data_IF_296965222156
#
_entry.id   IF_296965222156
#
_cell.length_a   1.000
_cell.length_b   1.000
_cell.length_c   1.000
_cell.angle_alpha   90.00
_cell.angle_beta   90.00
_cell.angle_gamma   90.00
#
_symmetry.space_group_name_H-M   'P 1'
#
loop_
_entity.id
_entity.type
_entity.pdbx_description
1 polymer ?
#
# COMPACT_ATOMS: atom_id res chain seq x y z
N UNK A 1 -34.33 -20.23 -58.60
CA UNK A 1 -33.50 -19.56 -59.95
C UNK A 1 -32.91 -18.14 -59.74
N UNK A 2 -33.68 -17.50 -59.10
CA UNK A 2 -33.28 -15.62 -58.91
C UNK A 2 -32.13 -15.53 -57.98
N UNK A 3 -32.42 -16.10 -56.71
CA UNK A 3 -31.46 -16.02 -55.68
C UNK A 3 -30.42 -16.25 -55.73
N UNK A 4 -29.95 -17.61 -56.06
CA UNK A 4 -28.75 -17.84 -56.35
C UNK A 4 -27.75 -16.95 -56.89
N UNK A 5 -28.22 -16.76 -58.52
CA UNK A 5 -27.84 -16.08 -58.93
C UNK A 5 -27.03 -14.52 -57.97
N UNK A 6 -28.20 -13.75 -57.81
CA UNK A 6 -28.28 -12.48 -56.87
C UNK A 6 -27.43 -12.69 -55.96
N UNK A 7 -27.09 -13.70 -55.13
CA UNK A 7 -26.00 -14.55 -54.32
C UNK A 7 -24.21 -14.20 -54.90
N UNK A 8 -24.61 -15.00 -55.82
CA UNK A 8 -23.08 -15.35 -56.40
C UNK A 8 -23.07 -13.56 -57.23
N UNK A 9 -23.65 -12.59 -57.52
CA UNK A 9 -23.05 -11.37 -57.59
C UNK A 9 -22.87 -10.25 -56.56
N UNK A 10 -23.48 -10.62 -54.93
CA UNK A 10 -23.18 -10.57 -53.86
C UNK A 10 -24.86 -9.25 -53.84
N UNK A 11 -25.85 -9.30 -54.61
CA UNK A 11 -26.50 -8.11 -54.56
C UNK A 11 -27.83 -8.80 -53.88
N UNK A 12 -28.40 -8.28 -52.53
CA UNK A 12 -29.28 -8.10 -51.90
C UNK A 12 -30.60 -7.66 -52.48
N UNK A 13 -31.65 -8.31 -52.46
CA UNK A 13 -33.32 -7.77 -52.79
C UNK A 13 -34.43 -7.97 -51.77
N UNK A 14 -34.65 -6.69 -51.05
CA UNK A 14 -35.09 -7.11 -49.66
C UNK A 14 -36.88 -8.00 -50.21
N UNK A 15 -37.71 -7.47 -51.12
CA UNK A 15 -38.86 -8.45 -51.69
C UNK A 15 -38.48 -9.65 -51.60
N UNK A 16 -37.73 -10.20 -52.52
CA UNK A 16 -37.64 -11.11 -53.39
C UNK A 16 -37.00 -12.51 -52.51
N UNK A 17 -36.16 -11.86 -51.10
CA UNK A 17 -35.71 -13.19 -50.05
C UNK A 17 -36.71 -12.83 -49.36
N UNK A 18 -37.83 -12.00 -48.94
CA UNK A 18 -39.09 -12.21 -47.78
C UNK A 18 -40.00 -13.07 -48.39
N UNK A 19 -40.22 -13.44 -49.85
CA UNK A 19 -40.62 -14.60 -50.03
C UNK A 19 -40.16 -16.36 -49.49
N UNK A 20 -38.94 -15.97 -49.03
CA UNK A 20 -38.64 -17.05 -48.12
C UNK A 20 -39.38 -17.96 -46.64
N UNK A 21 -39.53 -16.55 -46.29
CA UNK A 21 -41.01 -16.41 -44.74
C UNK A 21 -41.86 -16.98 -45.51
N UNK A 22 -42.72 -16.27 -46.60
CA UNK A 22 -44.17 -16.79 -47.19
C UNK A 22 -44.00 -18.50 -47.14
N UNK A 23 -42.67 -18.74 -48.15
CA UNK A 23 -42.86 -19.94 -48.53
C UNK A 23 -41.83 -20.93 -48.02
N UNK A 24 -41.64 -20.97 -46.41
CA UNK A 24 -40.63 -21.74 -45.59
C UNK A 24 -39.39 -22.30 -46.34
N UNK A 25 -39.03 -21.84 -46.88
CA UNK A 25 -37.55 -21.34 -47.74
C UNK A 25 -36.31 -21.19 -46.28
N UNK A 26 -35.69 -21.78 -45.69
CA UNK A 26 -34.73 -21.81 -44.67
C UNK A 26 -33.94 -20.87 -44.68
N UNK A 27 -33.06 -21.23 -46.08
CA UNK A 27 -31.56 -20.49 -46.36
C UNK A 27 -32.30 -18.74 -46.85
N UNK A 28 -33.58 -18.70 -47.25
CA UNK A 28 -33.72 -17.11 -48.21
C UNK A 28 -34.35 -16.51 -46.92
N UNK A 29 -35.27 -17.37 -45.75
CA UNK A 29 -35.68 -16.65 -44.83
C UNK A 29 -35.12 -16.04 -43.98
N UNK A 30 -33.62 -17.04 -43.53
CA UNK A 30 -32.35 -16.33 -42.44
C UNK A 30 -31.77 -14.81 -43.44
N UNK A 31 -31.29 -15.01 -44.60
CA UNK A 31 -30.96 -14.19 -45.71
C UNK A 31 -31.78 -12.60 -45.41
N UNK A 32 -33.29 -12.57 -45.76
CA UNK A 32 -34.19 -11.94 -45.10
C UNK A 32 -33.95 -11.03 -44.02
N UNK A 33 -33.69 -11.83 -43.06
CA UNK A 33 -34.01 -11.34 -41.13
C UNK A 33 -32.90 -10.93 -41.05
N UNK A 34 -31.51 -11.56 -41.80
CA UNK A 34 -30.32 -10.91 -41.32
C UNK A 34 -29.76 -9.48 -42.03
N UNK A 35 -30.47 -8.81 -42.90
CA UNK A 35 -30.48 -7.84 -43.53
C UNK A 35 -31.71 -7.01 -42.90
N UNK A 36 -32.62 -7.33 -42.34
CA UNK A 36 -33.56 -6.50 -41.59
C UNK A 36 -33.39 -5.82 -40.18
N UNK A 37 -32.61 -4.86 -40.38
CA UNK A 37 -31.63 -4.28 -39.28
C UNK A 37 -32.73 -3.65 -38.10
N UNK A 38 -33.64 -3.10 -38.29
CA UNK A 38 -35.01 -2.86 -37.96
C UNK A 38 -35.69 -4.11 -36.89
N UNK A 39 -35.32 -5.31 -37.63
CA UNK A 39 -36.25 -6.14 -36.41
C UNK A 39 -34.85 -6.57 -35.82
N UNK A 40 -33.89 -6.88 -36.01
CA UNK A 40 -33.12 -7.53 -35.30
C UNK A 40 -32.41 -6.38 -34.21
N UNK A 41 -32.35 -5.30 -34.36
CA UNK A 41 -32.12 -3.87 -32.90
C UNK A 41 -33.36 -4.67 -32.30
N UNK A 42 -34.21 -4.76 -32.28
CA UNK A 42 -35.21 -5.59 -31.07
C UNK A 42 -35.35 -6.87 -30.55
N UNK A 43 -34.58 -7.40 -31.16
CA UNK A 43 -33.88 -9.14 -30.44
C UNK A 43 -32.55 -9.15 -29.83
N UNK A 44 -32.40 -8.12 -29.05
CA UNK A 44 -31.05 -8.01 -28.12
C UNK A 44 -29.74 -8.08 -28.97
N UNK A 45 -28.37 -8.36 -27.64
CA UNK A 45 -26.92 -8.67 -28.08
C UNK A 45 -27.04 -9.38 -28.86
N UNK A 46 -27.50 -10.71 -28.60
CA UNK A 46 -26.99 -12.47 -29.35
C UNK A 46 -28.06 -13.15 -29.25
N UNK A 47 -27.98 -13.77 -30.16
CA UNK A 47 -29.29 -14.71 -30.50
C UNK A 47 -28.51 -15.92 -31.42
N UNK A 48 -28.35 -16.94 -31.21
CA UNK A 48 -28.02 -17.51 -32.58
C UNK A 48 -29.22 -19.16 -32.40
N UNK A 49 -29.91 -19.11 -33.33
CA UNK A 49 -30.81 -20.14 -33.72
C UNK A 49 -31.40 -20.45 -35.24
N UNK A 50 -32.30 -21.17 -35.53
CA UNK A 50 -31.77 -22.28 -36.69
C UNK A 50 -32.52 -20.82 -38.04
N UNK A 51 -33.18 -19.75 -37.23
CA UNK A 51 -33.55 -18.41 -38.11
C UNK A 51 -32.60 -17.17 -38.71
N UNK A 52 -32.35 -16.82 -37.35
CA UNK A 52 -31.08 -15.57 -36.74
C UNK A 52 -30.07 -15.93 -36.35
N UNK A 53 -28.95 -15.11 -36.71
CA UNK A 53 -27.87 -15.24 -36.11
C UNK A 53 -27.34 -13.93 -36.13
N UNK A 54 -27.27 -13.72 -34.20
CA UNK A 54 -26.91 -11.99 -34.23
C UNK A 54 -25.53 -12.34 -33.42
N UNK A 55 -24.38 -11.80 -33.70
CA UNK A 55 -23.34 -11.82 -33.31
C UNK A 55 -22.66 -10.43 -33.34
N UNK A 56 -22.18 -9.62 -31.82
CA UNK A 56 -22.16 -8.38 -31.96
C UNK A 56 -20.83 -7.82 -32.25
N UNK A 57 -19.99 -8.50 -32.39
CA UNK A 57 -18.73 -8.40 -33.01
C UNK A 57 -19.04 -8.08 -34.67
N UNK A 58 -19.44 -8.96 -35.38
CA UNK A 58 -19.83 -9.47 -36.51
C UNK A 58 -20.52 -8.14 -37.30
N UNK A 59 -21.46 -7.17 -36.12
CA UNK A 59 -22.62 -6.54 -36.55
C UNK A 59 -21.73 -5.22 -36.02
N UNK A 60 -20.20 -5.24 -35.17
CA UNK A 60 -20.19 -3.88 -34.94
C UNK A 60 -20.63 -3.22 -33.56
N UNK A 61 -21.92 -4.24 -33.52
CA UNK A 61 -22.55 -2.83 -31.64
C UNK A 61 -21.86 -3.42 -30.27
N UNK A 62 -20.26 -4.47 -30.69
CA UNK A 62 -19.80 -4.49 -29.31
C UNK A 62 -18.29 -4.73 -30.08
N UNK A 63 -17.03 -3.86 -29.59
CA UNK A 63 -15.29 -4.03 -29.71
C UNK A 63 -15.26 -4.47 -28.46
N UNK A 64 -14.20 -5.13 -28.34
CA UNK A 64 -13.13 -5.03 -26.96
C UNK A 64 -12.17 -3.79 -27.01
N UNK A 65 -12.34 -3.39 -26.15
CA UNK A 65 -11.35 -2.26 -25.53
C UNK A 65 -10.45 -2.50 -24.66
N UNK A 66 -9.03 -2.23 -24.98
CA UNK A 66 -8.13 -2.35 -24.32
C UNK A 66 -7.69 -1.17 -23.84
N UNK A 67 -7.46 -1.22 -21.98
CA UNK A 67 -7.30 -0.23 -21.07
C UNK A 67 -5.82 -0.24 -20.35
N UNK A 68 -4.83 -1.28 -20.90
CA UNK A 68 -3.99 -1.72 -20.26
C UNK A 68 -3.06 0.17 -20.45
N UNK A 69 -2.39 0.26 -19.95
CA UNK A 69 -2.14 0.18 -18.28
C UNK A 69 -3.40 0.94 -17.80
N UNK A 70 -4.05 0.05 -16.71
CA UNK A 70 -5.10 1.13 -16.22
C UNK A 70 -4.91 1.00 -14.49
N UNK A 71 -4.42 2.44 -14.02
CA UNK A 71 -4.03 2.13 -12.52
C UNK A 71 -5.19 2.76 -11.71
N UNK A 72 -5.54 1.24 -10.84
CA UNK A 72 -6.74 1.86 -10.22
C UNK A 72 -6.83 2.64 -8.78
N UNK A 73 -7.14 3.41 -7.96
CA UNK A 73 -7.02 3.97 -6.70
C UNK A 73 -7.42 3.01 -5.67
N UNK A 74 -7.70 2.01 -6.20
CA UNK A 74 -8.36 1.01 -5.10
C UNK A 74 -8.41 -0.67 -5.27
N UNK A 75 -8.09 -1.34 -5.01
CA UNK A 75 -8.44 -3.02 -5.23
C UNK A 75 -9.16 -3.75 -4.65
N UNK A 76 -9.68 -2.82 -3.04
CA UNK A 76 -10.55 -3.77 -1.71
C UNK A 76 -11.95 -2.87 -2.54
N UNK A 77 -13.04 -3.27 -2.19
CA UNK A 77 -14.63 -3.16 -2.11
C UNK A 77 -14.57 -1.49 -0.56
N UNK A 78 -14.84 -0.70 -1.03
CA UNK A 78 -15.21 0.13 0.10
C UNK A 78 -16.86 -0.08 -0.28
N UNK A 79 -16.88 -0.17 1.17
CA UNK A 79 -18.79 -0.08 1.44
C UNK A 79 -19.17 -1.47 0.66
N UNK A 80 -20.80 -1.25 0.53
CA UNK A 80 -21.68 -2.45 0.18
C UNK A 80 -21.44 -3.21 -1.20
N UNK A 81 -20.98 -2.14 -2.44
CA UNK A 81 -21.01 -2.38 -3.28
C UNK A 81 -19.37 -2.15 -4.43
N UNK A 82 -19.27 -3.05 -4.98
CA UNK A 82 -17.83 -2.55 -6.08
C UNK A 82 -17.76 -1.72 -6.43
N UNK A 83 -17.16 -0.65 -6.79
CA UNK A 83 -17.29 0.66 -7.82
C UNK A 83 -16.00 0.56 -8.67
N UNK A 84 -16.16 0.98 -10.08
CA UNK A 84 -15.28 0.83 -10.84
C UNK A 84 -14.91 2.49 -11.41
N UNK A 85 -13.84 3.22 -10.94
CA UNK A 85 -13.80 4.33 -10.66
C UNK A 85 -13.59 4.76 -12.19
N UNK A 86 -13.07 4.36 -13.42
CA UNK A 86 -12.57 5.15 -14.18
C UNK A 86 -14.07 4.92 -15.01
N UNK A 87 -14.81 6.01 -15.64
CA UNK A 87 -15.94 5.87 -15.88
C UNK A 87 -16.29 5.44 -17.43
N UNK A 88 -15.10 5.54 -18.16
CA UNK A 88 -14.91 4.67 -19.42
C UNK A 88 -14.76 3.33 -19.71
N UNK A 89 -14.07 2.78 -18.56
CA UNK A 89 -13.98 1.62 -18.56
C UNK A 89 -15.59 0.71 -17.80
N UNK A 90 -15.71 1.45 -16.81
CA UNK A 90 -17.33 1.08 -16.31
C UNK A 90 -18.51 0.97 -17.50
N UNK A 91 -18.26 1.83 -18.08
CA UNK A 91 -19.37 2.03 -19.45
C UNK A 91 -19.07 -0.02 -20.36
N UNK A 92 -17.57 0.18 -20.33
CA UNK A 92 -17.35 -0.74 -21.32
C UNK A 92 -17.05 -1.58 -20.55
N UNK A 93 -17.16 -2.45 -19.55
CA UNK A 93 -17.88 -3.76 -18.48
C UNK A 93 -18.90 -3.99 -18.59
N UNK A 94 -19.62 -2.81 -18.29
CA UNK A 94 -21.41 -2.57 -18.20
C UNK A 94 -22.23 -2.99 -19.86
N UNK A 95 -21.11 -2.94 -21.09
CA UNK A 95 -21.50 -3.21 -22.24
C UNK A 95 -21.54 -4.95 -22.40
N UNK A 96 -20.06 -5.20 -21.89
CA UNK A 96 -19.67 -6.76 -21.87
C UNK A 96 -20.76 -7.61 -21.46
N UNK A 97 -20.89 -7.11 -20.12
CA UNK A 97 -22.17 -7.41 -19.01
C UNK A 97 -23.50 -7.63 -19.54
N UNK A 98 -23.69 -6.49 -19.98
CA UNK A 98 -24.94 -6.68 -21.12
C UNK A 98 -25.08 -7.79 -22.12
N UNK A 99 -23.79 -7.85 -23.32
CA UNK A 99 -23.88 -8.74 -24.01
C UNK A 99 -23.93 -10.38 -23.95
N UNK A 100 -22.47 -10.34 -22.73
CA UNK A 100 -22.55 -12.16 -21.75
C UNK A 100 -23.85 -12.39 -21.40
N UNK A 101 -24.96 -11.65 -20.65
CA UNK A 101 -26.20 -11.78 -20.60
C UNK A 101 -27.04 -12.13 -21.16
N UNK A 102 -26.69 -11.85 -22.29
CA UNK A 102 -27.76 -13.09 -23.93
C UNK A 102 -27.36 -13.83 -23.95
N UNK A 103 -25.81 -14.27 -23.96
CA UNK A 103 -25.26 -15.92 -24.12
C UNK A 103 -25.78 -16.65 -23.27
N UNK A 104 -25.90 -18.32 -23.44
CA UNK A 104 -27.09 -19.56 -23.22
C UNK A 104 -25.85 -19.57 -22.36
N UNK A 105 -24.36 -20.01 -22.73
CA UNK A 105 -23.06 -20.38 -21.95
C UNK A 105 -21.94 -19.62 -22.69
N UNK A 106 -21.12 -19.33 -21.80
CA UNK A 106 -20.17 -18.73 -21.91
C UNK A 106 -19.13 -19.47 -22.46
N UNK A 107 -18.87 -19.13 -23.53
CA UNK A 107 -17.34 -19.87 -24.47
C UNK A 107 -16.08 -19.37 -24.22
N UNK A 108 -15.31 -20.14 -24.18
CA UNK A 108 -13.89 -19.73 -23.99
C UNK A 108 -13.54 -18.54 -23.87
N UNK A 109 -13.56 -17.79 -24.89
CA UNK A 109 -13.66 -16.02 -25.62
C UNK A 109 -14.29 -15.09 -24.54
N UNK A 110 -15.60 -15.25 -24.68
CA UNK A 110 -16.04 -14.50 -23.54
C UNK A 110 -15.37 -14.81 -21.87
N UNK A 111 -15.27 -16.12 -21.25
CA UNK A 111 -14.44 -16.03 -20.46
C UNK A 111 -13.12 -15.45 -19.78
N UNK A 112 -12.14 -16.05 -21.07
CA UNK A 112 -11.09 -14.74 -21.44
C UNK A 112 -11.34 -13.79 -21.05
N UNK A 113 -11.82 -12.89 -22.22
CA UNK A 113 -12.54 -11.28 -21.82
C UNK A 113 -12.49 -10.87 -20.89
N UNK A 114 -13.40 -11.47 -19.62
CA UNK A 114 -13.62 -11.25 -18.17
C UNK A 114 -12.89 -11.52 -17.52
N UNK A 115 -12.02 -12.68 -17.41
CA UNK A 115 -10.91 -12.86 -17.01
C UNK A 115 -9.82 -11.31 -17.47
N UNK A 116 -9.62 -10.79 -17.80
CA UNK A 116 -8.79 -9.90 -18.21
C UNK A 116 -9.54 -7.95 -17.90
N UNK A 117 -10.80 -8.38 -17.99
CA UNK A 117 -11.52 -7.66 -17.41
C UNK A 117 -11.44 -7.82 -15.60
N UNK A 118 -11.65 -8.48 -15.34
CA UNK A 118 -11.32 -8.54 -14.03
C UNK A 118 -9.62 -8.34 -13.79
N UNK A 119 -8.80 -8.46 -14.17
CA UNK A 119 -7.28 -8.20 -13.88
C UNK A 119 -7.40 -6.76 -13.79
N UNK A 120 -8.31 -6.07 -14.98
CA UNK A 120 -7.96 -4.52 -14.96
C UNK A 120 -8.45 -3.65 -13.96
N UNK A 121 -9.10 -4.83 -13.03
CA UNK A 121 -10.08 -3.89 -11.78
C UNK A 121 -9.16 -4.47 -10.51
N UNK A 122 -8.20 -5.24 -10.85
CA UNK A 122 -7.52 -5.60 -9.54
C UNK A 122 -7.96 -6.64 -8.79
N UNK A 123 -9.13 -7.50 -9.39
CA UNK A 123 -10.18 -8.82 -8.55
C UNK A 123 -9.42 -10.23 -9.03
N UNK A 124 -8.05 -10.17 -8.57
CA UNK A 124 -6.95 -11.32 -8.86
C UNK A 124 -7.57 -12.30 -8.36
N UNK A 125 -8.15 -12.28 -7.18
CA UNK A 125 -9.15 -13.88 -7.00
C UNK A 125 -10.16 -14.29 -7.59
N UNK A 126 -10.64 -13.63 -8.34
CA UNK A 126 -11.88 -13.75 -9.08
C UNK A 126 -11.62 -14.52 -10.58
N UNK A 127 -10.13 -13.61 -11.31
CA UNK A 127 -9.78 -13.44 -12.07
C UNK A 127 -9.11 -15.20 -12.05
N UNK A 128 -8.48 -15.32 -11.58
CA UNK A 128 -7.89 -17.05 -11.16
C UNK A 128 -9.04 -18.35 -11.28
N UNK A 129 -10.18 -17.75 -10.01
CA UNK A 129 -10.83 -18.72 -10.15
C UNK A 129 -11.69 -18.93 -11.87
N UNK A 130 -11.65 -17.65 -12.54
CA UNK A 130 -12.64 -17.68 -13.67
C UNK A 130 -11.78 -18.43 -15.05
N UNK A 131 -10.35 -17.82 -14.79
CA UNK A 131 -9.35 -18.22 -15.58
C UNK A 131 -9.07 -20.15 -15.19
N UNK A 132 -9.09 -20.87 -14.33
CA UNK A 132 -9.14 -22.25 -14.30
C UNK A 132 -9.92 -22.95 -14.92
N UNK A 133 -10.92 -22.10 -15.52
CA UNK A 133 -12.41 -22.68 -15.99
C UNK A 133 -12.41 -22.46 -17.54
N UNK A 134 -11.57 -21.94 -18.29
CA UNK A 134 -11.07 -20.95 -19.36
C UNK A 134 -10.23 -22.93 -20.67
N UNK A 135 -10.68 -23.21 -21.12
CA UNK A 135 -10.60 -23.92 -22.11
C UNK A 135 -9.42 -23.41 -23.15
N UNK A 136 -8.38 -23.53 -22.82
CA UNK A 136 -7.37 -23.13 -23.70
C UNK A 136 -7.06 -23.57 -24.98
N UNK A 137 -7.58 -24.89 -24.86
CA UNK A 137 -7.60 -25.43 -26.43
C UNK A 137 -8.76 -24.95 -27.35
N UNK A 138 -9.56 -24.01 -27.01
CA UNK A 138 -11.11 -23.58 -27.96
C UNK A 138 -10.37 -22.01 -27.90
N UNK A 139 -9.40 -21.53 -27.67
CA UNK A 139 -8.97 -20.39 -28.01
C UNK A 139 -8.10 -20.57 -29.51
N UNK A 140 -8.15 -19.13 -30.25
CA UNK A 140 -7.63 -18.57 -31.40
C UNK A 140 -6.33 -18.17 -30.23
N UNK A 141 -6.68 -17.51 -29.64
CA UNK A 141 -5.57 -16.46 -29.03
C UNK A 141 -4.65 -16.77 -28.13
N UNK A 142 -3.72 -18.20 -28.12
CA UNK A 142 -3.31 -19.05 -27.34
C UNK A 142 -1.85 -18.09 -26.62
N UNK A 143 -1.12 -17.32 -27.15
CA UNK A 143 -0.03 -16.67 -26.69
C UNK A 143 -0.77 -15.59 -25.81
N UNK A 144 -1.60 -15.14 -25.61
CA UNK A 144 -2.48 -14.11 -24.84
C UNK A 144 -2.82 -14.53 -23.76
N UNK A 145 -3.20 -16.45 -24.18
CA UNK A 145 -3.88 -17.28 -22.94
C UNK A 145 -2.31 -17.49 -21.75
N UNK A 146 -1.28 -17.85 -22.41
CA UNK A 146 -0.23 -17.99 -22.04
C UNK A 146 0.27 -16.92 -21.39
N UNK A 147 0.51 -15.65 -21.45
CA UNK A 147 0.57 -14.18 -20.81
C UNK A 147 0.03 -14.11 -19.29
N UNK A 148 -1.40 -14.32 -19.58
CA UNK A 148 -2.23 -14.17 -18.68
C UNK A 148 -2.08 -15.29 -17.69
N UNK A 149 -1.62 -16.56 -18.00
CA UNK A 149 -0.96 -17.84 -16.92
C UNK A 149 0.37 -17.08 -16.45
N UNK A 150 0.96 -16.56 -17.35
CA UNK A 150 2.44 -15.91 -16.61
C UNK A 150 2.27 -15.56 -15.82
N UNK A 151 1.11 -14.04 -15.85
CA UNK A 151 1.12 -13.06 -15.11
C UNK A 151 0.10 -13.46 -13.69
N UNK A 152 -0.73 -14.19 -14.06
CA UNK A 152 -1.22 -15.01 -12.61
C UNK A 152 -0.42 -15.56 -11.79
N UNK A 153 0.11 -16.30 -12.38
CA UNK A 153 1.11 -16.95 -11.92
C UNK A 153 2.20 -16.32 -10.31
N UNK A 154 2.40 -15.30 -10.64
CA UNK A 154 2.95 -13.95 -10.02
C UNK A 154 2.44 -14.07 -8.54
N UNK A 155 0.60 -13.92 -8.64
CA UNK A 155 -0.19 -14.09 -7.54
C UNK A 155 -0.11 -15.41 -6.54
N UNK A 156 1.02 -16.06 -6.68
CA UNK A 156 0.88 -17.46 -6.19
C UNK A 156 2.32 -17.22 -5.12
N UNK A 157 2.08 -17.96 -4.22
CA UNK A 157 3.69 -17.92 -3.52
C UNK A 157 5.01 -18.41 -4.18
N UNK A 158 4.93 -19.17 -4.76
CA UNK A 158 6.19 -19.44 -5.85
C UNK A 158 5.24 -19.34 -7.47
N UNK A 159 6.19 -18.66 -8.62
CA UNK A 159 5.90 -18.20 -9.79
C UNK A 159 6.74 -20.06 -10.15
N UNK A 160 5.84 -20.61 -10.51
CA UNK A 160 6.63 -22.16 -11.10
C UNK A 160 6.11 -22.28 -12.84
N UNK A 161 5.38 -21.51 -13.17
CA UNK A 161 5.02 -21.76 -14.24
C UNK A 161 5.53 -20.63 -15.01
N UNK A 162 5.60 -19.62 -14.78
CA UNK A 162 5.76 -18.07 -15.27
C UNK A 162 7.30 -17.83 -16.45
N UNK A 163 8.13 -18.83 -15.41
CA UNK A 163 9.70 -18.82 -16.26
C UNK A 163 9.17 -19.76 -17.36
N UNK A 164 8.68 -21.04 -17.32
CA UNK A 164 8.51 -22.08 -18.52
C UNK A 164 8.03 -21.06 -19.71
N UNK A 165 6.84 -20.29 -19.17
CA UNK A 165 5.55 -19.55 -20.19
C UNK A 165 6.87 -18.94 -20.87
N UNK A 166 7.33 -17.82 -20.42
CA UNK A 166 8.50 -16.63 -20.68
C UNK A 166 9.36 -17.36 -21.56
N UNK A 167 9.83 -18.35 -21.21
CA UNK A 167 10.95 -19.07 -21.87
C UNK A 167 10.39 -19.97 -23.61
N UNK A 168 9.40 -19.94 -23.42
CA UNK A 168 8.60 -20.38 -24.58
C UNK A 168 8.53 -19.29 -25.72
N UNK A 169 8.66 -17.97 -25.18
CA UNK A 169 8.13 -16.60 -25.81
C UNK A 169 9.33 -15.96 -26.28
N UNK A 170 10.32 -16.29 -25.76
CA UNK A 170 11.87 -15.61 -25.61
C UNK A 170 12.49 -15.09 -26.65
N UNK A 171 12.17 -15.86 -27.89
CA UNK A 171 12.41 -15.37 -29.80
C UNK A 171 10.91 -14.73 -30.07
N UNK A 172 10.01 -14.41 -29.48
CA UNK A 172 8.64 -13.76 -30.24
C UNK A 172 8.59 -12.87 -31.16
N UNK A 173 8.54 -12.91 -32.54
CA UNK A 173 9.08 -11.63 -33.64
C UNK A 173 7.64 -10.76 -33.17
N UNK A 174 6.66 -10.51 -32.67
CA UNK A 174 6.01 -9.37 -32.57
C UNK A 174 6.52 -8.39 -30.92
N UNK A 175 7.31 -7.34 -31.71
CA UNK A 175 7.76 -6.07 -30.47
C UNK A 175 7.07 -6.13 -28.80
N UNK A 176 6.04 -5.59 -29.01
CA UNK A 176 5.21 -5.77 -28.02
C UNK A 176 5.11 -6.80 -27.24
N UNK A 177 4.73 -8.15 -27.79
CA UNK A 177 5.15 -9.77 -26.99
C UNK A 177 6.25 -10.12 -26.53
N UNK A 178 7.13 -10.02 -27.30
CA UNK A 178 8.82 -10.21 -27.03
C UNK A 178 9.23 -9.07 -25.78
N UNK A 179 8.70 -8.25 -25.39
CA UNK A 179 8.98 -6.96 -24.61
C UNK A 179 8.25 -7.64 -23.38
N UNK A 180 7.07 -7.78 -23.52
CA UNK A 180 6.03 -8.38 -22.28
C UNK A 180 6.46 -9.56 -21.51
N UNK A 181 7.13 -11.03 -22.39
CA UNK A 181 7.49 -12.12 -22.05
C UNK A 181 8.80 -11.63 -21.63
N UNK A 182 9.44 -11.08 -22.07
CA UNK A 182 10.90 -10.82 -21.58
C UNK A 182 11.32 -10.13 -20.28
N UNK A 183 9.92 -9.15 -19.92
CA UNK A 183 9.37 -8.28 -19.01
C UNK A 183 8.94 -9.54 -17.23
N UNK A 184 8.41 -10.69 -17.72
CA UNK A 184 8.11 -11.71 -16.36
C UNK A 184 9.13 -12.24 -16.43
N UNK A 185 10.11 -12.53 -17.28
CA UNK A 185 11.36 -12.97 -17.18
C UNK A 185 12.11 -11.84 -16.54
N UNK A 186 12.99 -10.89 -16.16
CA UNK A 186 13.39 -9.83 -15.58
C UNK A 186 12.55 -9.72 -14.17
N UNK A 187 11.33 -9.82 -14.04
CA UNK A 187 10.77 -9.49 -12.42
C UNK A 187 11.00 -11.17 -11.78
N UNK A 188 10.93 -12.33 -12.38
CA UNK A 188 11.40 -13.47 -12.15
C UNK A 188 12.93 -13.41 -11.64
N UNK A 189 13.69 -12.82 -12.36
CA UNK A 189 15.04 -13.01 -12.33
C UNK A 189 15.50 -12.15 -10.59
N UNK A 190 14.58 -10.61 -10.62
CA UNK A 190 14.47 -9.72 -9.57
C UNK A 190 14.30 -10.67 -8.17
N UNK A 191 12.84 -11.41 -8.22
CA UNK A 191 12.10 -12.13 -7.38
C UNK A 191 13.95 -13.18 -6.40
N UNK A 192 14.60 -14.09 -7.71
CA UNK A 192 15.77 -14.42 -7.22
C UNK A 192 16.97 -13.74 -6.80
N UNK A 193 16.86 -12.07 -6.30
CA UNK A 193 17.16 -11.36 -6.08
C UNK A 193 18.50 -11.00 -7.04
N UNK A 194 18.34 -11.15 -8.36
CA UNK A 194 19.11 -10.18 -9.19
C UNK A 194 18.75 -9.18 -9.43
N UNK A 195 19.76 -8.23 -10.05
CA UNK A 195 19.08 -6.92 -10.37
C UNK A 195 18.22 -6.44 -11.40
N UNK A 196 17.43 -5.36 -11.27
CA UNK A 196 16.29 -5.08 -11.50
C UNK A 196 16.57 -4.64 -12.89
N UNK A 197 16.03 -5.26 -14.10
CA UNK A 197 16.37 -4.88 -15.61
C UNK A 197 15.32 -4.36 -16.06
N UNK A 198 15.60 -3.60 -17.22
CA UNK A 198 14.59 -2.61 -17.50
C UNK A 198 14.56 -3.05 -19.12
N UNK A 199 13.64 -3.67 -19.54
CA UNK A 199 13.47 -4.37 -20.69
C UNK A 199 12.49 -3.57 -21.85
N UNK A 200 12.14 -2.59 -21.47
CA UNK A 200 11.82 -0.84 -22.64
C UNK A 200 11.92 0.32 -21.79
N UNK A 201 12.61 0.65 -22.30
CA UNK A 201 13.37 2.34 -22.00
C UNK A 201 12.23 3.12 -21.52
N UNK A 202 11.22 3.00 -22.83
CA UNK A 202 10.00 4.39 -22.87
C UNK A 202 8.71 3.46 -21.70
N UNK A 203 9.20 2.25 -21.21
CA UNK A 203 8.25 1.74 -20.16
C UNK A 203 8.33 2.79 -18.76
N UNK A 204 7.60 3.72 -18.51
CA UNK A 204 7.59 4.99 -17.04
C UNK A 204 8.30 3.90 -15.75
N UNK A 205 7.11 3.10 -15.66
CA UNK A 205 7.36 2.13 -14.58
C UNK A 205 8.54 1.56 -14.41
N UNK A 206 8.83 0.51 -15.27
CA UNK A 206 10.56 0.04 -15.18
C UNK A 206 11.06 1.12 -15.24
N UNK A 207 11.47 1.79 -15.58
CA UNK A 207 12.10 3.56 -15.49
C UNK A 207 12.45 3.74 -13.76
N UNK A 208 11.41 3.55 -13.43
CA UNK A 208 11.08 4.25 -12.04
C UNK A 208 11.07 3.28 -11.19
N UNK A 209 11.38 1.65 -11.31
CA UNK A 209 11.63 0.84 -10.47
C UNK A 209 13.14 0.65 -10.67
N UNK A 210 13.72 0.92 -11.56
CA UNK A 210 15.47 1.18 -11.86
C UNK A 210 15.96 2.10 -11.18
N UNK A 211 15.40 3.54 -10.63
CA UNK A 211 15.81 4.17 -10.14
C UNK A 211 15.53 3.97 -8.58
N UNK A 212 14.11 3.62 -8.02
CA UNK A 212 13.68 3.24 -6.91
C UNK A 212 14.91 2.18 -6.30
N UNK A 213 15.35 1.50 -7.18
CA UNK A 213 16.21 0.48 -6.52
C UNK A 213 17.90 1.24 -6.49
N UNK A 214 17.95 2.04 -7.10
CA UNK A 214 19.38 2.67 -7.17
C UNK A 214 18.96 3.94 -5.73
N UNK A 215 18.12 4.49 -5.16
CA UNK A 215 17.83 5.51 -4.29
C UNK A 215 18.53 5.08 -3.18
N UNK A 216 18.86 6.05 -2.13
CA UNK A 216 19.53 6.28 -0.75
C UNK A 216 18.57 6.10 0.28
N UNK A 217 18.17 4.85 0.87
CA UNK A 217 17.36 4.99 2.24
C UNK A 217 18.25 4.94 3.22
N UNK A 218 17.40 5.32 4.42
CA UNK A 218 17.40 5.49 5.68
C UNK A 218 16.58 5.43 6.64
N UNK A 219 16.83 4.23 8.19
CA UNK A 219 15.84 4.70 8.82
C UNK A 219 16.91 4.28 10.10
N UNK A 220 16.30 4.18 11.49
CA UNK A 220 17.43 3.81 12.80
C UNK A 220 16.93 4.08 14.10
N UNK A 221 17.00 2.46 14.48
CA UNK A 221 16.58 2.91 15.95
C UNK A 221 17.54 3.33 16.95
N UNK A 222 16.88 3.76 18.22
CA UNK A 222 17.69 3.85 19.33
C UNK A 222 17.16 3.11 20.36
N UNK A 223 17.96 2.19 20.99
CA UNK A 223 17.44 1.64 22.31
C UNK A 223 18.44 0.94 22.92
N UNK A 224 18.38 0.74 24.32
CA UNK A 224 19.13 0.04 25.05
C UNK A 224 20.37 0.61 24.70
N UNK A 225 20.94 1.59 24.83
CA UNK A 225 21.92 2.31 24.64
C UNK A 225 22.92 2.23 23.11
N UNK A 226 22.15 1.58 22.17
CA UNK A 226 22.91 0.75 20.93
C UNK A 226 21.53 1.71 19.89
N UNK A 227 22.85 2.25 18.71
CA UNK A 227 21.50 2.74 17.49
C UNK A 227 21.78 1.99 16.44
N UNK A 228 20.97 1.38 16.04
CA UNK A 228 20.71 0.37 14.96
C UNK A 228 20.33 1.15 13.73
N UNK A 229 21.08 1.39 12.55
CA UNK A 229 20.84 1.64 11.43
C UNK A 229 20.76 0.96 10.72
N UNK A 230 19.19 0.79 9.70
CA UNK A 230 18.14 0.28 8.17
C UNK A 230 19.13 1.25 7.25
N UNK A 231 19.59 0.30 6.37
CA UNK A 231 20.41 1.72 5.04
C UNK A 231 20.15 1.16 3.97
N UNK A 232 20.38 1.71 2.74
CA UNK A 232 20.12 1.19 1.43
C UNK A 232 21.28 2.24 0.25
N UNK A 233 22.44 1.99 -0.08
CA UNK A 233 23.03 2.64 -1.31
C UNK A 233 23.59 3.98 -0.31
N UNK A 234 24.00 3.94 0.46
CA UNK A 234 24.90 4.36 1.59
C UNK A 234 25.96 4.18 1.73
N UNK A 235 26.65 4.64 1.64
CA UNK A 235 28.43 4.35 2.05
C UNK A 235 28.94 4.90 3.54
N UNK A 236 28.27 5.79 3.58
CA UNK A 236 28.95 7.17 4.85
C UNK A 236 27.71 7.68 5.21
N UNK A 237 27.24 7.88 6.69
CA UNK A 237 26.19 8.66 7.39
C UNK A 237 26.90 9.33 8.41
N UNK A 238 26.18 10.59 8.92
CA UNK A 238 26.93 11.57 9.66
C UNK A 238 25.61 11.61 11.20
N UNK A 239 25.81 11.36 11.89
CA UNK A 239 25.44 11.50 13.27
C UNK A 239 25.53 12.52 14.35
N UNK A 240 24.71 13.13 14.61
CA UNK A 240 24.30 14.86 14.71
C UNK A 240 23.68 14.04 16.43
N UNK A 241 24.70 14.60 17.63
CA UNK A 241 23.83 14.49 18.95
C UNK A 241 23.36 15.75 19.65
N UNK A 242 21.80 15.85 19.84
CA UNK A 242 22.15 17.03 20.58
C UNK A 242 21.10 16.56 22.03
N UNK A 243 21.97 17.00 23.57
CA UNK A 243 21.40 17.20 24.50
C UNK A 243 20.61 18.01 24.87
N UNK A 244 19.60 17.14 25.21
CA UNK A 244 17.88 17.46 25.41
C UNK A 244 17.64 18.62 26.61
N UNK A 245 17.11 19.80 26.62
CA UNK A 245 16.88 20.38 27.94
C UNK A 245 15.06 19.75 28.29
N UNK A 246 15.19 18.48 28.93
CA UNK A 246 13.99 17.80 29.11
C UNK A 246 12.93 18.48 29.82
N UNK A 247 13.52 19.84 30.44
CA UNK A 247 12.59 20.50 31.64
C UNK A 247 11.68 21.79 30.32
N UNK A 248 12.50 22.32 29.59
CA UNK A 248 11.96 22.98 28.79
C UNK A 248 11.04 22.60 27.92
N UNK A 249 11.32 21.50 27.51
CA UNK A 249 10.85 20.69 25.89
C UNK A 249 9.08 20.43 27.17
N UNK A 250 9.46 19.65 28.10
CA UNK A 250 8.45 19.34 28.84
C UNK A 250 7.35 20.67 29.41
N UNK A 251 8.31 21.89 29.84
CA UNK A 251 7.09 22.88 30.18
C UNK A 251 6.34 23.50 28.66
N UNK A 252 6.99 23.30 27.40
CA UNK A 252 6.06 23.94 26.32
C UNK A 252 5.09 22.82 25.66
N UNK A 253 5.38 21.55 26.30
CA UNK A 253 4.34 20.36 25.70
C UNK A 253 3.99 19.81 26.43
N UNK A 254 3.60 19.42 27.61
CA UNK A 254 3.90 18.57 28.48
C UNK A 254 2.95 17.15 28.33
N UNK A 255 2.05 17.18 27.62
CA UNK A 255 1.42 16.07 27.47
C UNK A 255 1.94 15.02 25.64
N UNK A 256 2.74 15.96 25.15
CA UNK A 256 3.88 14.81 24.14
C UNK A 256 4.58 13.92 24.44
N UNK A 257 4.20 12.86 23.96
CA UNK A 257 4.66 11.53 24.02
C UNK A 257 6.30 11.75 23.20
N UNK A 258 6.65 11.76 22.62
CA UNK A 258 7.81 11.92 21.26
C UNK A 258 7.99 13.57 20.89
N UNK A 259 9.33 13.84 21.39
CA UNK A 259 9.58 15.64 20.87
C UNK A 259 9.86 14.99 19.49
N UNK A 260 9.36 15.97 18.71
CA UNK A 260 9.87 15.61 17.06
C UNK A 260 10.09 16.68 16.39
N UNK A 261 10.86 17.49 15.97
CA UNK A 261 11.05 18.21 14.71
C UNK A 261 11.44 19.93 15.09
N UNK A 262 12.28 20.36 16.22
CA UNK A 262 12.53 21.20 16.40
C UNK A 262 13.73 21.77 17.00
N UNK A 263 14.97 20.37 16.58
CA UNK A 263 15.96 21.28 16.88
C UNK A 263 17.58 21.63 15.95
N UNK A 264 16.82 22.23 14.68
CA UNK A 264 16.88 23.03 13.60
C UNK A 264 18.26 24.07 14.00
N UNK A 265 17.93 24.90 15.25
CA UNK A 265 18.91 26.51 15.66
C UNK A 265 20.08 26.33 16.53
N UNK A 266 19.93 24.67 16.96
CA UNK A 266 20.72 24.57 17.79
C UNK A 266 22.60 23.77 17.43
N UNK A 267 23.67 24.21 17.53
CA UNK A 267 24.73 23.82 17.46
C UNK A 267 24.79 21.63 18.17
N UNK A 268 24.89 21.05 17.28
CA UNK A 268 25.30 19.06 17.90
C UNK A 268 26.64 19.45 19.43
N UNK A 269 25.90 18.52 20.33
CA UNK A 269 27.36 18.52 21.24
C UNK A 269 28.02 17.36 20.76
N UNK A 270 27.74 16.47 19.94
CA UNK A 270 28.51 15.91 18.89
C UNK A 270 27.91 15.18 17.58
N UNK A 271 29.42 15.16 17.04
CA UNK A 271 28.90 14.97 15.15
C UNK A 271 29.79 13.68 15.32
N UNK A 272 29.59 12.77 14.40
CA UNK A 272 30.23 11.37 14.12
C UNK A 272 29.77 11.32 13.12
N UNK A 273 31.36 10.68 11.83
CA UNK A 273 31.02 10.36 11.13
C UNK A 273 31.05 8.71 10.65
N UNK A 274 30.21 7.63 10.15
CA UNK A 274 30.44 6.39 10.47
C UNK A 274 30.57 5.34 9.21
N UNK A 275 31.15 4.90 8.39
CA UNK A 275 31.24 4.20 7.33
C UNK A 275 30.27 3.16 7.70
N UNK A 276 29.43 2.87 6.64
CA UNK A 276 28.11 1.76 6.28
C UNK A 276 29.21 0.75 5.92
N UNK A 277 28.94 -0.42 6.13
CA UNK A 277 29.21 -1.65 5.60
C UNK A 277 28.66 -2.10 4.46
N UNK A 278 29.59 -2.67 3.58
CA UNK A 278 29.12 -2.77 1.80
C UNK A 278 28.22 -4.11 1.79
N UNK A 279 28.29 -4.82 2.91
CA UNK A 279 27.72 -5.93 2.25
C UNK A 279 26.70 -6.45 3.75
N UNK A 280 26.34 -5.10 4.35
CA UNK A 280 24.90 -5.89 5.29
C UNK A 280 23.91 -4.16 4.81
N UNK A 281 22.59 -4.35 4.94
CA UNK A 281 22.07 -3.21 5.18
C UNK A 281 21.40 -2.86 6.65
N UNK A 282 22.36 -3.55 7.39
CA UNK A 282 21.98 -3.17 9.05
C UNK A 282 23.30 -2.81 9.85
N UNK A 283 23.61 -1.72 10.27
CA UNK A 283 24.57 -1.20 10.90
C UNK A 283 24.44 -1.40 12.40
N UNK A 284 25.23 -1.42 13.55
CA UNK A 284 24.43 -1.44 15.09
C UNK A 284 26.05 -0.57 15.43
N UNK A 285 25.51 0.47 16.13
CA UNK A 285 26.85 0.75 17.07
C UNK A 285 26.75 1.35 18.77
N UNK A 286 27.02 1.43 19.48
CA UNK A 286 26.85 2.17 20.19
C UNK A 286 26.57 3.28 20.42
N UNK A 287 25.92 3.84 21.80
CA UNK A 287 25.82 5.39 21.75
C UNK A 287 26.67 5.71 22.81
N UNK A 288 27.23 6.52 22.28
CA UNK A 288 28.67 7.02 22.94
C UNK A 288 28.41 7.48 24.62
N UNK A 289 29.24 6.86 25.40
CA UNK A 289 29.57 6.88 26.29
C UNK A 289 28.66 7.73 27.30
N UNK A 290 29.08 9.16 26.91
CA UNK A 290 28.84 10.74 27.79
C UNK A 290 27.08 11.05 27.58
N UNK A 291 26.47 9.77 26.82
CA UNK A 291 25.24 9.91 26.50
C UNK A 291 24.42 9.13 26.91
N UNK A 292 25.13 8.03 27.78
CA UNK A 292 24.18 6.78 28.79
C UNK A 292 23.59 7.29 29.45
N UNK A 293 23.52 8.08 30.51
CA UNK A 293 22.56 9.02 31.16
C UNK A 293 21.83 10.36 31.56
N UNK A 294 22.47 10.87 29.62
CA UNK A 294 21.30 12.16 29.33
C UNK A 294 20.05 11.87 28.32
N UNK A 295 19.34 12.60 27.89
CA UNK A 295 18.19 12.52 27.56
C UNK A 295 19.16 13.29 25.74
N UNK A 296 18.94 12.76 24.94
CA UNK A 296 19.52 13.03 23.83
C UNK A 296 18.29 12.78 22.45
N UNK A 297 18.58 13.87 21.47
CA UNK A 297 17.86 14.05 20.57
C UNK A 297 19.13 13.40 19.22
N UNK A 298 18.95 12.60 18.22
CA UNK A 298 19.55 11.99 17.47
C UNK A 298 19.66 12.00 16.24
N UNK A 299 19.85 12.83 15.25
CA UNK A 299 19.96 12.76 14.05
C UNK A 299 20.85 12.26 13.22
N UNK A 300 20.35 12.18 12.05
CA UNK A 300 21.40 11.13 10.80
C UNK A 300 21.20 11.64 9.80
N UNK A 301 22.37 11.98 8.71
CA UNK A 301 21.53 12.48 7.63
C UNK A 301 22.98 11.75 6.70
N UNK A 302 22.39 11.22 5.14
CA UNK A 302 23.13 10.90 4.39
C UNK A 302 22.39 10.64 3.04
N UNK A 303 23.16 10.97 1.59
CA UNK A 303 22.24 10.85 0.90
C UNK A 303 21.10 12.05 0.72
N UNK A 304 20.98 12.79 1.25
CA UNK A 304 19.99 13.67 1.01
C UNK A 304 18.86 13.65 1.96
N UNK A 305 18.69 12.42 2.57
CA UNK A 305 17.90 12.11 3.67
C UNK A 305 17.77 12.08 5.20
N UNK A 306 17.65 12.57 5.95
CA UNK A 306 17.47 13.26 7.55
C UNK A 306 16.90 12.41 8.17
N UNK A 307 17.04 11.72 9.16
CA UNK A 307 15.90 11.33 10.14
C UNK A 307 16.54 11.43 11.51
N UNK A 308 15.72 11.71 12.78
CA UNK A 308 15.62 11.82 13.95
C UNK A 308 15.03 11.16 14.79
N UNK A 309 15.36 10.74 16.05
CA UNK A 309 14.60 9.75 17.07
C UNK A 309 15.42 10.36 18.15
N UNK A 310 14.46 10.79 19.66
CA UNK A 310 14.86 11.51 20.90
C UNK A 310 15.32 9.56 21.43
N UNK A 311 16.47 10.32 22.16
CA UNK A 311 16.73 8.32 23.41
C UNK A 311 16.31 9.06 24.45
N UNK A 312 15.53 8.75 25.44
CA UNK A 312 15.97 8.76 26.83
C UNK A 312 16.43 7.75 28.06
N UNK A 313 17.56 8.25 28.00
CA UNK A 313 18.32 8.04 28.76
C UNK A 313 17.94 7.51 30.62
N UNK A 314 17.53 6.90 31.34
CA UNK A 314 17.39 7.04 32.46
C UNK A 314 17.52 5.37 32.98
N UNK A 315 17.77 5.53 34.61
CA UNK A 315 17.96 4.81 35.37
C UNK A 315 17.04 4.99 36.60
N UNK A 316 15.75 5.61 35.91
CA UNK A 316 15.01 5.62 37.31
C UNK A 316 13.69 4.76 37.20
N UNK A 317 13.43 3.90 38.15
CA UNK A 317 12.30 2.91 38.74
C UNK A 317 11.06 4.23 39.15
N UNK A 318 10.39 4.69 38.61
CA UNK A 318 9.23 5.49 38.46
C UNK A 318 7.90 5.01 38.85
N UNK A 319 7.03 4.58 40.16
CA UNK A 319 5.94 4.29 40.29
C UNK A 319 4.91 5.22 40.38
N UNK A 320 4.19 5.06 39.66
CA UNK A 320 2.93 6.17 39.69
C UNK A 320 1.87 5.73 40.24
N UNK A 321 1.68 6.22 41.52
CA UNK A 321 0.40 6.12 42.83
C UNK A 321 -0.89 6.82 42.35
N UNK A 322 -1.41 6.54 40.92
CA UNK A 322 -2.51 6.99 41.33
C UNK A 322 -3.80 7.42 41.79
N UNK A 323 -4.21 6.15 42.75
CA UNK A 323 -5.68 6.76 43.30
C UNK A 323 -4.80 7.57 44.82
N UNK A 324 -3.36 7.69 45.05
CA UNK A 324 -3.29 8.10 46.04
C UNK A 324 -2.66 9.79 45.60
N UNK A 325 -2.05 10.02 44.49
CA UNK A 325 -1.52 11.39 43.43
C UNK A 325 -0.09 10.94 43.87
N UNK A 326 0.66 10.28 44.05
CA UNK A 326 2.07 10.30 44.60
C UNK A 326 3.01 9.47 43.62
N UNK A 327 4.17 9.70 43.14
CA UNK A 327 5.40 9.29 42.66
C UNK A 327 5.98 8.35 43.86
N UNK A 328 6.69 7.41 43.48
CA UNK A 328 7.80 6.65 43.84
C UNK A 328 8.79 6.66 42.79
N UNK A 329 10.06 6.85 43.36
CA UNK A 329 11.43 7.24 42.26
C UNK A 329 12.46 6.38 43.32
N UNK A 330 12.98 5.07 42.40
CA UNK A 330 13.83 4.21 42.67
C UNK A 330 15.30 4.35 41.81
N UNK A 331 16.03 3.66 41.76
CA UNK A 331 16.93 3.72 40.97
C UNK A 331 16.82 2.09 40.51
N UNK A 332 16.52 2.00 39.36
CA UNK A 332 16.39 1.03 38.52
C UNK A 332 16.55 -0.55 38.94
N UNK A 333 18.04 -0.13 38.82
CA UNK A 333 18.10 -1.99 39.11
C UNK A 333 19.00 -1.79 40.88
N UNK A 334 19.09 -1.04 41.64
CA UNK A 334 19.60 -1.23 42.98
C UNK A 334 18.34 -1.12 43.88
N UNK A 335 17.34 -0.69 43.41
CA UNK A 335 15.59 -0.39 43.77
C UNK A 335 16.14 0.37 44.98
N UNK A 336 16.93 1.19 45.51
CA UNK A 336 16.98 1.90 46.42
C UNK A 336 16.01 3.73 46.04
N UNK A 337 15.68 3.79 47.16
CA UNK A 337 14.75 5.26 46.96
C UNK A 337 15.48 6.19 46.72
N UNK A 338 15.77 7.21 45.69
CA UNK A 338 16.60 8.96 45.26
C UNK A 338 15.77 9.78 45.40
N UNK A 339 16.31 10.39 46.54
CA UNK A 339 15.28 11.91 46.96
C UNK A 339 16.17 12.70 45.94
N UNK A 340 15.55 14.22 46.30
CA UNK A 340 16.13 14.75 45.75
C UNK A 340 15.59 15.58 44.30
N UNK A 341 15.11 14.45 43.90
CA UNK A 341 14.52 14.06 42.41
C UNK A 341 13.34 14.96 41.95
N UNK A 342 14.17 16.02 41.05
CA UNK A 342 12.71 17.14 40.82
C UNK A 342 11.29 16.53 39.86
N UNK A 343 10.04 16.61 40.72
CA UNK A 343 9.54 16.60 39.69
C UNK A 343 8.12 17.09 39.63
N UNK A 344 7.95 17.89 38.16
CA UNK A 344 7.13 18.70 37.62
C UNK A 344 5.89 18.39 37.24
N UNK A 345 4.66 18.83 37.51
CA UNK A 345 3.47 18.08 37.24
C UNK A 345 2.53 19.23 36.44
N UNK A 346 2.43 18.98 35.21
CA UNK A 346 1.13 19.81 34.66
C UNK A 346 -0.22 18.76 34.56
N UNK A 347 -1.31 19.72 34.64
CA UNK A 347 -3.10 19.15 34.73
C UNK A 347 -3.09 19.79 33.39
N UNK A 348 -4.04 18.44 32.59
CA UNK A 348 -4.77 19.30 31.34
C UNK A 348 -6.30 18.77 32.49
N UNK A 349 -6.64 20.04 32.05
CA UNK A 349 -8.49 20.61 32.91
C UNK A 349 -9.35 19.68 32.28
N UNK A 350 -10.84 19.89 32.57
CA UNK A 350 -12.16 19.32 31.89
C UNK A 350 -12.59 20.22 30.84
N UNK A 351 -11.95 21.32 30.57
CA UNK A 351 -12.55 22.46 29.76
C UNK A 351 -11.44 22.10 28.54
N UNK A 352 -10.30 21.21 28.60
CA UNK A 352 -9.41 20.91 27.69
C UNK A 352 -7.85 21.89 28.34
N UNK A 353 -7.73 22.88 29.38
CA UNK A 353 -6.65 23.75 28.88
C UNK A 353 -5.79 23.08 29.82
N UNK A 354 -4.68 23.11 29.13
CA UNK A 354 -3.23 22.53 30.08
C UNK A 354 -2.64 23.70 30.73
N UNK A 355 -2.00 23.26 32.10
CA UNK A 355 -1.65 24.10 32.79
C UNK A 355 -0.40 23.69 33.81
N UNK A 356 0.29 24.44 34.25
CA UNK A 356 1.12 24.38 35.41
C UNK A 356 0.26 23.99 36.54
N UNK A 357 0.33 22.71 37.53
CA UNK A 357 -0.05 22.09 38.68
C UNK A 357 0.40 22.49 39.87
N UNK A 358 1.98 21.95 40.00
CA UNK A 358 2.50 21.55 40.88
C UNK A 358 3.98 21.24 40.43
N UNK A 359 5.08 21.67 41.26
CA UNK A 359 6.46 21.10 41.08
C UNK A 359 6.64 21.06 42.83
N UNK A 360 8.07 20.20 42.79
CA UNK A 360 8.75 20.00 44.08
C UNK A 360 9.88 19.21 43.77
N UNK A 361 10.35 18.68 44.94
CA UNK A 361 11.23 17.28 44.98
C UNK A 361 10.80 16.31 46.34
N UNK A 362 11.37 15.26 45.96
CA UNK A 362 11.03 13.59 46.17
C UNK A 362 11.84 13.98 47.59
N UNK A 363 11.34 13.14 48.68
CA UNK A 363 11.54 12.98 50.29
C UNK A 363 12.40 12.37 50.21
N UNK A 364 13.31 12.11 51.31
CA UNK A 364 13.90 10.66 51.93
C UNK A 364 13.77 9.25 51.23
N UNK A 365 12.15 9.10 51.18
CA UNK A 365 12.08 7.71 50.54
C UNK A 365 11.66 7.72 48.88
N UNK A 366 12.13 9.24 48.49
CA UNK A 366 12.04 8.66 46.77
C UNK A 366 10.55 9.75 46.78
N UNK A 367 9.99 9.81 47.71
CA UNK A 367 8.18 10.27 46.81
C UNK A 367 8.08 11.60 47.27
N UNK A 368 7.31 11.68 46.12
CA UNK A 368 6.14 13.29 46.23
C UNK A 368 4.66 13.29 45.88
N UNK A 369 3.94 14.24 46.30
CA UNK A 369 2.99 14.27 45.91
C UNK A 369 2.71 15.17 45.07
N UNK A 370 1.75 14.86 43.87
CA UNK A 370 1.85 15.67 42.59
C UNK A 370 0.39 16.16 42.71
N UNK A 371 -0.44 15.70 43.15
CA UNK A 371 -1.97 16.06 43.34
C UNK A 371 -2.74 17.03 44.80
N UNK A 372 -2.08 16.98 45.61
CA UNK A 372 -2.56 17.52 46.36
C UNK A 372 -2.23 19.33 46.68
N UNK A 373 -3.19 20.10 46.59
CA UNK A 373 -3.07 21.33 46.70
C UNK A 373 -3.96 22.14 47.84
N UNK A 374 -3.92 23.12 48.50
CA UNK A 374 -4.72 23.64 49.29
C UNK A 374 -5.85 24.66 48.68
N UNK A 375 -6.37 24.03 47.12
CA UNK A 375 -7.03 24.07 46.36
C UNK A 375 -8.14 23.42 46.17
N UNK A 376 -9.71 23.64 45.23
CA UNK A 376 -10.62 22.62 44.83
C UNK A 376 -9.90 22.55 43.23
N UNK A 377 -8.85 22.86 43.03
CA UNK A 377 -8.28 22.53 41.26
C UNK A 377 -8.27 21.19 40.88
N UNK A 378 -8.05 20.42 42.01
CA UNK A 378 -8.11 18.55 41.49
C UNK A 378 -9.44 18.45 40.70
N UNK A 379 -10.69 18.67 41.35
CA UNK A 379 -11.74 18.39 41.16
C UNK A 379 -11.96 18.60 39.32
N UNK A 380 -11.39 19.81 39.02
CA UNK A 380 -11.21 20.07 37.52
C UNK A 380 -10.42 19.47 36.65
N UNK A 381 -9.44 18.47 37.29
CA UNK A 381 -8.41 17.60 36.50
C UNK A 381 -8.83 16.33 35.48
N UNK A 382 -8.61 16.27 34.40
CA UNK A 382 -8.92 15.53 33.46
C UNK A 382 -7.77 14.50 33.80
N UNK A 383 -6.79 14.90 33.56
CA UNK A 383 -5.23 13.90 33.23
C UNK A 383 -3.78 15.10 34.04
N UNK A 384 -3.13 14.11 34.76
CA UNK A 384 -2.06 14.76 34.64
C UNK A 384 -0.68 14.43 34.11
N UNK A 385 0.61 15.16 33.52
CA UNK A 385 1.65 14.86 33.41
C UNK A 385 2.35 15.13 34.00
N UNK A 386 3.25 14.57 34.49
CA UNK A 386 4.98 14.16 35.54
C UNK A 386 5.97 14.40 34.72
N UNK A 387 6.90 15.38 34.79
CA UNK A 387 8.35 15.24 34.30
C UNK A 387 8.93 14.71 35.88
N UNK A 388 9.81 13.84 35.91
CA UNK A 388 10.77 13.46 36.87
C UNK A 388 11.92 13.50 36.46
N UNK A 389 12.87 14.19 36.92
CA UNK A 389 14.04 14.59 36.29
C UNK A 389 15.18 14.38 37.73
N UNK A 390 16.28 13.94 37.29
CA UNK A 390 17.30 13.45 37.98
C UNK A 390 18.43 14.25 37.24
N UNK A 391 19.70 14.74 38.28
CA UNK A 391 20.55 15.11 37.20
C UNK A 391 21.71 14.53 36.62
N UNK A 392 22.03 12.97 37.53
CA UNK A 392 22.44 11.94 37.69
C UNK A 392 21.85 10.62 36.78
N UNK A 393 20.84 10.58 37.34
CA UNK A 393 19.80 9.52 36.78
C UNK A 393 19.07 9.79 35.43
N UNK A 394 18.98 10.90 34.55
CA UNK A 394 18.27 10.85 33.86
C UNK A 394 16.72 11.74 34.26
N UNK A 395 15.64 11.52 33.03
CA UNK A 395 14.82 12.24 33.08
C UNK A 395 13.18 10.98 32.26
N UNK A 396 12.40 10.88 33.02
CA UNK A 396 11.34 10.20 32.73
C UNK A 396 9.91 10.95 32.87
N UNK A 397 9.31 10.64 31.42
CA UNK A 397 7.66 11.56 31.41
C UNK A 397 6.65 10.42 31.91
N UNK A 398 5.55 10.63 32.51
CA UNK A 398 4.42 10.09 33.01
C UNK A 398 3.25 10.47 33.28
N UNK A 399 2.10 9.97 32.17
CA UNK A 399 0.72 10.31 32.71
C UNK A 399 0.09 9.50 33.85
N UNK A 400 -0.37 10.36 34.14
CA UNK A 400 -1.40 10.20 35.57
C UNK A 400 -3.12 10.16 35.84
N UNK A 401 -3.88 9.40 35.92
CA UNK A 401 -4.95 9.89 36.07
C UNK A 401 -5.05 10.21 37.58
N UNK A 402 -6.28 11.28 37.84
CA UNK A 402 -6.21 11.97 38.93
C UNK A 402 -7.13 11.40 39.94
N UNK A 403 -6.53 11.27 41.14
CA UNK A 403 -6.16 10.21 42.58
C UNK A 403 -8.20 10.11 42.47
N UNK A 404 -9.09 9.37 42.80
CA UNK A 404 -10.62 9.30 43.24
C UNK A 404 -10.82 9.72 44.65
N UNK A 405 -11.06 10.63 45.13
CA UNK A 405 -11.79 11.01 46.00
C UNK A 405 -13.29 10.00 46.43
#
# INVERSE_FOLDING_TARGET
RVLPLLTQRHIYNHTLWSYGIKHNVLAAARTYLQHNDSFLRQCGNYIDCKLVTIDPIVRKTYQHLEYWPLVNARAHRLGKRRQILNTRFHGQYMHLMKVLSYRPELDAEDRMTTVVYFLTQDRIEEAIKLFATVDATKLPARMQHDYCAAYLDFFSDKPTKARAIAAKYAKYPVDRWGKLFAHVSAQLDEIEGKAVGVIDPEDRDQAQAKLAATAPDLDFKVEAKQITINFQNLKTVTINYYVMDVELLFSRNPFVQQFSGQFSYIRPNLTTQVALPEKSLIHTLALPEQFHSKNVFIEITAGGIKKSKAYYAHSLAVQTIENYGQVRVAHAETRKAIPKVYVKAYARMKDGRVRFYKDGYTDLRGRFDYASLSTNELDNVSRFSLLILDDTHGAVVREASPPKQ
#
